data_IF_860744256041
#
_entry.id   IF_860744256041
#
_cell.length_a   1.000
_cell.length_b   1.000
_cell.length_c   1.000
_cell.angle_alpha   90.00
_cell.angle_beta   90.00
_cell.angle_gamma   90.00
#
_symmetry.space_group_name_H-M   'P 1'
#
loop_
_entity.id
_entity.type
_entity.pdbx_description
1 polymer ?
#
# COMPACT_ATOMS: atom_id res chain seq x y z
N UNK A 1 -7.46 35.02 13.06
CA UNK A 1 -8.19 34.47 12.45
C UNK A 1 -7.48 33.02 12.58
N UNK A 2 -8.10 32.68 13.70
CA UNK A 2 -7.89 31.03 14.05
C UNK A 2 -8.05 29.74 12.70
N UNK A 3 -7.05 29.58 12.04
CA UNK A 3 -7.50 28.12 11.15
C UNK A 3 -8.03 26.97 11.38
N UNK A 4 -9.42 27.28 11.53
CA UNK A 4 -10.30 25.93 11.92
C UNK A 4 -10.42 25.21 11.28
N UNK A 5 -9.38 23.99 10.96
CA UNK A 5 -9.81 22.61 10.14
C UNK A 5 -10.85 21.91 10.82
N UNK A 6 -11.42 20.99 10.19
CA UNK A 6 -12.25 19.95 10.58
C UNK A 6 -12.17 19.00 9.40
N UNK A 7 -11.63 17.82 9.65
CA UNK A 7 -11.83 16.47 8.71
C UNK A 7 -12.78 15.42 8.81
N UNK A 8 -13.79 14.92 7.96
CA UNK A 8 -14.53 13.86 8.07
C UNK A 8 -14.03 12.85 7.46
N UNK A 9 -13.67 11.93 7.24
CA UNK A 9 -13.37 10.77 6.86
C UNK A 9 -14.18 9.26 6.86
N UNK A 10 -15.41 8.95 6.05
CA UNK A 10 -16.04 8.39 6.03
C UNK A 10 -15.79 6.55 5.37
N UNK A 11 -15.80 5.48 5.11
CA UNK A 11 -15.76 4.56 4.41
C UNK A 11 -17.64 3.95 4.17
N UNK A 12 -17.84 3.23 3.19
CA UNK A 12 -18.96 2.47 3.15
C UNK A 12 -17.98 1.14 2.48
N UNK A 13 -18.33 0.15 3.48
CA UNK A 13 -18.32 -1.24 2.97
C UNK A 13 -19.48 -1.79 2.18
N UNK A 14 -19.23 -2.69 0.99
CA UNK A 14 -19.83 -3.62 0.35
C UNK A 14 -19.69 -4.78 0.28
N UNK A 15 -20.35 -5.86 0.74
CA UNK A 15 -20.30 -7.42 -0.18
C UNK A 15 -19.02 -7.62 -0.56
N UNK A 16 -18.22 -8.29 0.11
CA UNK A 16 -17.06 -8.77 -0.57
C UNK A 16 -15.72 -7.94 -0.72
N UNK A 17 -15.96 -6.36 -0.82
CA UNK A 17 -14.86 -5.86 -1.08
C UNK A 17 -14.36 -5.27 0.17
N UNK A 18 -13.16 -4.90 0.54
CA UNK A 18 -12.71 -4.26 1.49
C UNK A 18 -12.67 -2.64 1.75
N UNK A 19 -13.28 -1.87 0.64
CA UNK A 19 -13.96 -0.02 0.60
C UNK A 19 -14.66 0.06 -0.57
N UNK A 20 -15.48 0.45 -0.43
CA UNK A 20 -16.48 0.73 -1.74
C UNK A 20 -16.46 2.48 -1.99
N UNK A 21 -16.78 2.92 -0.82
CA UNK A 21 -17.01 4.46 -0.95
C UNK A 21 -16.08 4.72 0.14
N UNK A 22 -14.85 6.12 -0.12
CA UNK A 22 -14.58 6.94 0.44
C UNK A 22 -14.70 8.11 0.63
N UNK A 23 -15.61 9.15 1.73
CA UNK A 23 -16.06 10.06 1.66
C UNK A 23 -15.07 10.88 2.30
N UNK A 24 -14.59 12.03 2.05
CA UNK A 24 -14.01 12.76 3.22
C UNK A 24 -14.58 14.50 2.67
N UNK A 25 -14.45 15.02 3.76
CA UNK A 25 -14.54 16.83 3.83
C UNK A 25 -14.11 17.22 4.89
N UNK A 26 -13.25 18.21 4.23
CA UNK A 26 -11.91 18.83 4.62
C UNK A 26 -12.11 20.86 4.72
N UNK A 27 -11.93 21.44 5.56
CA UNK A 27 -12.25 22.48 5.40
C UNK A 27 -12.36 23.08 7.16
N UNK A 28 -13.07 24.15 6.87
CA UNK A 28 -13.77 25.28 7.99
C UNK A 28 -14.69 24.61 8.82
N UNK A 29 -14.91 24.79 10.07
CA UNK A 29 -16.23 23.90 10.96
C UNK A 29 -17.70 23.81 10.16
N UNK A 30 -17.61 25.29 10.02
CA UNK A 30 -18.82 26.58 10.11
C UNK A 30 -19.77 25.83 9.20
N UNK A 31 -19.70 25.41 8.01
CA UNK A 31 -20.82 25.68 7.07
C UNK A 31 -20.42 23.79 6.52
N UNK A 32 -19.63 22.62 7.29
CA UNK A 32 -19.54 21.61 6.97
C UNK A 32 -20.65 20.42 6.76
N UNK A 33 -20.99 20.85 8.09
CA UNK A 33 -22.40 20.09 8.05
C UNK A 33 -23.36 20.44 7.38
N UNK A 34 -23.35 21.26 6.43
CA UNK A 34 -24.60 21.79 5.52
C UNK A 34 -23.60 21.15 3.99
N UNK A 35 -22.83 21.22 3.71
CA UNK A 35 -21.61 20.82 2.53
C UNK A 35 -22.40 18.91 3.01
N UNK A 36 -21.83 18.68 3.63
CA UNK A 36 -22.09 16.99 4.00
C UNK A 36 -23.43 16.42 4.17
N UNK A 37 -24.49 17.06 4.58
CA UNK A 37 -25.71 17.01 4.04
C UNK A 37 -25.82 17.11 2.69
N UNK A 38 -25.71 17.90 2.17
CA UNK A 38 -25.65 18.40 0.54
C UNK A 38 -24.86 17.04 -0.18
N UNK A 39 -24.21 16.62 -0.21
CA UNK A 39 -23.15 15.45 -0.56
C UNK A 39 -24.15 13.81 -0.15
N UNK A 40 -24.50 13.97 1.02
CA UNK A 40 -25.60 12.70 1.12
C UNK A 40 -27.05 12.75 0.35
N UNK A 41 -27.94 13.96 0.61
CA UNK A 41 -28.87 14.49 0.36
C UNK A 41 -29.13 13.40 -1.46
N UNK A 42 -27.75 14.20 -2.13
CA UNK A 42 -27.19 14.59 -3.64
C UNK A 42 -26.75 12.76 -4.10
N UNK A 43 -26.45 12.06 -3.27
CA UNK A 43 -25.79 10.46 -2.70
C UNK A 43 -26.96 9.65 -3.22
N UNK A 44 -28.02 9.59 -1.54
CA UNK A 44 -28.79 8.94 -2.18
C UNK A 44 -30.66 9.21 -2.94
N UNK A 45 -30.17 10.71 -3.42
CA UNK A 45 -31.29 10.68 -4.40
C UNK A 45 -30.62 10.80 -6.00
N UNK A 46 -29.73 10.53 -6.05
CA UNK A 46 -29.17 10.75 -7.44
C UNK A 46 -29.50 10.09 -8.30
N UNK A 47 -30.17 10.95 -9.49
CA UNK A 47 -30.34 11.24 -10.59
C UNK A 47 -29.45 10.78 -12.08
N UNK A 48 -29.30 10.96 -12.78
CA UNK A 48 -28.13 10.91 -13.57
C UNK A 48 -28.38 10.91 -14.82
N UNK A 49 -28.37 11.84 -15.24
CA UNK A 49 -28.01 12.59 -16.66
C UNK A 49 -27.35 11.84 -17.96
N UNK A 50 -28.24 11.53 -18.73
CA UNK A 50 -27.77 10.36 -19.64
C UNK A 50 -26.40 11.05 -20.35
N UNK A 51 -26.40 12.32 -20.77
CA UNK A 51 -25.27 12.95 -21.14
C UNK A 51 -23.43 12.67 -20.66
N UNK A 52 -24.42 13.02 -19.53
CA UNK A 52 -22.98 13.25 -18.73
C UNK A 52 -22.43 11.52 -18.17
N UNK A 53 -23.10 10.54 -18.01
CA UNK A 53 -23.13 9.37 -18.80
C UNK A 53 -22.30 8.83 -19.29
N UNK A 54 -22.48 8.88 -20.54
CA UNK A 54 -21.50 9.13 -21.95
C UNK A 54 -20.20 9.55 -22.12
N UNK A 55 -20.15 10.41 -21.41
CA UNK A 55 -18.99 11.45 -21.29
C UNK A 55 -18.35 11.14 -20.17
N UNK A 56 -18.65 10.33 -19.08
CA UNK A 56 -17.59 10.09 -18.36
C UNK A 56 -17.65 8.52 -18.06
N UNK A 57 -18.41 7.91 -18.98
CA UNK A 57 -17.94 6.52 -19.35
C UNK A 57 -17.01 6.28 -19.90
N UNK A 58 -16.87 7.12 -21.14
CA UNK A 58 -15.93 7.54 -22.59
C UNK A 58 -14.54 7.85 -21.89
N UNK A 59 -14.93 8.77 -20.98
CA UNK A 59 -13.52 9.94 -20.25
C UNK A 59 -12.70 8.18 -19.48
N UNK A 60 -13.25 7.38 -18.45
CA UNK A 60 -12.98 6.27 -18.00
C UNK A 60 -12.21 5.21 -18.88
N UNK A 61 -12.98 4.87 -20.25
CA UNK A 61 -12.32 3.57 -21.25
C UNK A 61 -11.02 4.66 -21.35
N UNK A 62 -10.84 6.03 -21.84
CA UNK A 62 -9.74 6.56 -21.70
C UNK A 62 -8.49 6.37 -21.06
N UNK A 63 -8.94 6.18 -19.21
CA UNK A 63 -8.24 6.99 -18.59
C UNK A 63 -7.87 5.19 -18.21
N UNK A 64 -8.36 3.95 -18.20
CA UNK A 64 -7.83 3.07 -18.45
C UNK A 64 -7.00 2.28 -19.84
N UNK A 65 -7.62 3.22 -20.72
CA UNK A 65 -6.14 2.73 -21.84
C UNK A 65 -5.27 3.70 -21.38
N UNK A 66 -4.99 4.60 -21.24
CA UNK A 66 -4.38 5.27 -21.00
C UNK A 66 -2.78 4.91 -19.61
N UNK A 67 -3.60 4.29 -19.19
CA UNK A 67 -2.76 3.54 -18.34
C UNK A 67 -1.24 2.52 -18.74
N UNK A 68 -1.47 2.36 -20.07
CA UNK A 68 -0.64 1.71 -20.94
C UNK A 68 0.89 2.55 -20.93
N UNK A 69 0.65 3.81 -20.55
CA UNK A 69 1.45 5.02 -21.35
C UNK A 69 2.50 5.88 -19.92
N UNK A 70 1.75 5.05 -18.78
CA UNK A 70 2.36 5.66 -17.39
C UNK A 70 4.17 4.81 -17.31
N UNK A 71 4.89 5.17 -16.39
CA UNK A 71 6.29 4.73 -16.31
C UNK A 71 6.63 3.10 -16.01
N UNK A 72 7.66 2.82 -16.68
CA UNK A 72 8.00 1.00 -16.46
C UNK A 72 7.56 1.11 -14.77
N UNK A 73 8.25 1.74 -13.49
CA UNK A 73 8.41 1.83 -12.33
C UNK A 73 6.64 1.55 -11.72
N UNK A 74 5.65 2.43 -12.24
CA UNK A 74 4.71 2.46 -11.77
C UNK A 74 3.55 0.93 -12.39
N UNK A 75 4.07 0.75 -13.11
CA UNK A 75 3.95 -1.08 -13.77
C UNK A 75 3.85 -2.11 -13.10
N UNK A 76 5.52 -1.60 -12.63
CA UNK A 76 5.80 -3.05 -11.67
C UNK A 76 5.11 -3.07 -10.44
N UNK A 77 4.88 -1.96 -9.92
CA UNK A 77 4.19 -1.16 -8.72
C UNK A 77 2.74 -1.97 -9.04
N UNK A 78 2.00 -1.93 -10.12
CA UNK A 78 0.84 -2.10 -10.23
C UNK A 78 0.60 -3.89 -10.45
N UNK A 79 1.22 -4.19 -11.39
CA UNK A 79 1.64 -5.77 -11.21
C UNK A 79 1.69 -6.55 -10.11
N UNK A 80 2.48 -6.12 -9.10
CA UNK A 80 3.04 -6.67 -7.97
C UNK A 80 1.87 -6.94 -7.04
N UNK A 81 1.28 -5.40 -6.88
CA UNK A 81 -0.22 -5.42 -6.38
C UNK A 81 -1.18 -6.34 -6.81
N UNK A 82 -1.22 -6.92 -8.21
CA UNK A 82 -2.32 -7.67 -8.39
C UNK A 82 -1.54 -9.06 -7.73
N UNK A 83 -0.57 -9.64 -8.22
CA UNK A 83 -0.20 -10.72 -7.55
C UNK A 83 -0.40 -11.11 -6.49
N UNK A 84 -0.32 -9.81 -5.21
CA UNK A 84 -0.42 -9.61 -3.68
C UNK A 84 -2.00 -9.93 -3.45
N UNK A 85 -2.57 -9.68 -4.25
CA UNK A 85 -3.55 -9.48 -3.39
C UNK A 85 -4.58 -10.59 -3.96
N UNK A 86 -5.46 -11.01 -2.96
CA UNK A 86 -6.57 -11.82 -2.78
C UNK A 86 -7.30 -12.35 -3.97
N UNK A 87 -8.04 -10.71 -4.12
CA UNK A 87 -9.00 -10.15 -5.53
C UNK A 87 -8.78 -8.86 -5.43
N UNK A 88 -8.04 -8.71 -7.15
CA UNK A 88 -7.48 -7.72 -7.83
C UNK A 88 -7.85 -7.62 -9.33
N UNK A 89 -9.18 -6.94 -9.38
CA UNK A 89 -9.08 -6.78 -11.06
C UNK A 89 -8.18 -5.95 -11.92
N UNK A 90 -8.01 -6.67 -12.86
CA UNK A 90 -7.40 -5.84 -13.90
C UNK A 90 -8.09 -4.96 -14.88
N UNK A 91 -7.11 -4.25 -15.23
CA UNK A 91 -7.32 -2.78 -16.16
C UNK A 91 -8.43 -3.04 -17.38
N UNK A 92 -7.63 -4.50 -17.84
CA UNK A 92 -7.92 -5.09 -19.33
C UNK A 92 -9.50 -5.72 -18.53
N UNK A 93 -9.59 -6.63 -17.48
CA UNK A 93 -11.02 -7.07 -17.40
C UNK A 93 -11.83 -5.64 -16.94
N UNK A 94 -11.64 -4.83 -16.49
CA UNK A 94 -12.60 -3.55 -15.93
C UNK A 94 -12.72 -2.71 -17.69
N UNK A 95 -11.82 -3.00 -18.42
CA UNK A 95 -12.19 -2.11 -19.70
C UNK A 95 -13.58 -3.00 -20.31
N UNK A 96 -12.92 -4.10 -20.53
CA UNK A 96 -13.81 -5.25 -21.21
C UNK A 96 -15.00 -5.37 -20.18
N UNK A 97 -15.45 -5.34 -19.33
CA UNK A 97 -16.74 -5.20 -18.36
C UNK A 97 -17.53 -3.93 -18.39
N UNK A 98 -16.39 -2.38 -19.03
CA UNK A 98 -17.12 -1.61 -19.49
C UNK A 98 -17.78 -1.46 -20.29
N UNK A 99 -18.11 -2.14 -21.49
CA UNK A 99 -18.59 -1.95 -22.68
C UNK A 99 -20.68 -2.58 -22.22
N UNK A 100 -20.22 -3.36 -21.20
CA UNK A 100 -21.47 -4.03 -20.24
C UNK A 100 -22.19 -3.16 -19.13
N UNK A 101 -21.47 -2.02 -19.04
CA UNK A 101 -21.76 -0.95 -18.19
C UNK A 101 -23.23 -0.30 -18.97
N UNK A 102 -24.39 -0.07 -18.63
CA UNK A 102 -25.45 0.81 -19.28
C UNK A 102 -25.99 1.34 -18.31
N UNK A 103 -26.72 2.36 -18.41
CA UNK A 103 -27.45 3.35 -17.91
C UNK A 103 -28.44 2.74 -16.82
N UNK A 104 -29.40 1.77 -17.80
CA UNK A 104 -29.93 0.93 -16.70
C UNK A 104 -29.83 0.00 -15.61
N UNK A 105 -28.45 -0.19 -15.94
CA UNK A 105 -27.51 -1.10 -14.79
C UNK A 105 -27.02 0.01 -13.61
N UNK A 106 -26.38 1.09 -14.04
CA UNK A 106 -26.03 2.16 -13.22
C UNK A 106 -27.11 2.66 -12.00
N UNK A 107 -28.24 2.61 -12.50
CA UNK A 107 -29.30 3.29 -12.38
C UNK A 107 -29.80 1.81 -11.42
N UNK A 108 -29.63 0.72 -11.43
CA UNK A 108 -30.38 -0.80 -10.44
C UNK A 108 -29.16 -0.62 -9.97
N UNK A 109 -27.78 -0.51 -10.01
CA UNK A 109 -26.54 -0.67 -9.15
C UNK A 109 -26.85 0.25 -8.15
N UNK A 110 -26.96 1.75 -8.03
CA UNK A 110 -27.04 2.67 -6.64
C UNK A 110 -27.84 2.25 -5.96
N UNK A 111 -29.18 2.14 -5.78
CA UNK A 111 -29.93 1.54 -4.54
C UNK A 111 -29.40 -0.06 -4.14
N UNK A 112 -28.69 -0.66 -5.02
CA UNK A 112 -28.06 -1.94 -4.29
C UNK A 112 -26.88 -1.38 -3.72
N UNK A 113 -25.85 -0.88 -3.75
CA UNK A 113 -25.06 -0.81 -3.39
C UNK A 113 -25.77 -0.11 -1.81
N UNK A 114 -26.52 1.09 -2.30
CA UNK A 114 -26.48 1.92 -0.93
C UNK A 114 -27.82 0.85 0.33
N UNK A 115 -28.51 -0.28 -0.49
CA UNK A 115 -28.98 -1.12 0.28
C UNK A 115 -28.43 -1.88 1.72
N UNK A 116 -27.68 -1.76 1.96
CA UNK A 116 -26.57 -2.26 3.35
C UNK A 116 -25.17 -2.17 3.13
N UNK A 117 -24.83 -1.77 4.16
CA UNK A 117 -23.96 -0.37 4.54
C UNK A 117 -22.99 -1.16 5.85
N UNK A 118 -22.11 -0.95 6.27
CA UNK A 118 -20.92 -0.84 7.33
C UNK A 118 -20.60 0.92 6.97
N UNK A 119 -20.47 1.74 8.05
CA UNK A 119 -19.77 3.25 8.10
C UNK A 119 -19.14 2.92 9.34
N UNK A 120 -17.69 3.47 8.65
CA UNK A 120 -16.71 3.64 9.65
C UNK A 120 -16.43 4.98 9.71
N UNK A 121 -16.21 6.00 10.15
CA UNK A 121 -15.99 7.39 10.69
C UNK A 121 -14.83 7.79 11.40
N UNK A 122 -13.99 8.52 10.74
CA UNK A 122 -13.16 9.50 11.70
C UNK A 122 -13.48 11.02 11.67
N UNK A 123 -14.37 11.48 12.88
CA UNK A 123 -14.75 13.28 13.08
C UNK A 123 -13.70 13.77 14.08
N UNK A 124 -12.53 14.32 13.63
CA UNK A 124 -11.26 15.06 13.77
C UNK A 124 -11.40 16.33 13.31
N UNK A 125 -11.39 17.32 14.73
CA UNK A 125 -11.37 18.36 14.47
C UNK A 125 -11.67 19.85 15.68
N UNK A 126 -11.84 21.33 15.56
CA UNK A 126 -13.21 21.66 16.04
C UNK A 126 -14.36 21.32 16.36
N UNK A 127 -14.52 20.27 16.75
CA UNK A 127 -15.80 19.89 16.80
C UNK A 127 -15.95 18.82 18.17
N UNK A 128 -17.38 19.40 19.02
CA UNK A 128 -18.01 18.77 20.13
C UNK A 128 -18.47 17.29 20.26
N UNK A 129 -18.47 16.78 21.23
CA UNK A 129 -18.94 14.91 20.99
C UNK A 129 -20.30 15.17 20.58
N UNK A 130 -21.31 16.59 21.09
CA UNK A 130 -22.79 15.99 20.73
C UNK A 130 -22.94 16.13 19.46
N UNK A 131 -21.86 17.22 18.70
CA UNK A 131 -22.08 17.70 18.04
C UNK A 131 -21.68 16.42 16.68
N UNK A 132 -20.24 15.50 16.63
CA UNK A 132 -20.27 14.48 16.45
C UNK A 132 -20.92 13.53 16.26
N UNK A 133 -22.15 13.30 17.35
CA UNK A 133 -23.05 12.07 17.23
C UNK A 133 -23.90 12.95 16.23
N UNK A 134 -24.57 14.25 16.44
CA UNK A 134 -25.39 14.46 15.70
C UNK A 134 -25.12 14.69 14.05
N UNK A 135 -23.98 14.50 13.74
CA UNK A 135 -23.54 14.15 12.65
C UNK A 135 -23.49 13.30 11.94
N UNK A 136 -22.68 12.24 12.46
CA UNK A 136 -23.52 10.80 12.55
C UNK A 136 -25.09 10.23 12.74
N UNK A 137 -25.91 10.94 13.31
CA UNK A 137 -26.50 10.40 13.30
C UNK A 137 -27.62 11.14 12.00
N UNK A 138 -26.96 12.39 11.03
CA UNK A 138 -27.88 12.96 10.21
C UNK A 138 -27.38 12.10 8.98
N UNK A 139 -26.19 11.44 8.83
CA UNK A 139 -25.53 10.55 7.94
C UNK A 139 -26.70 9.38 7.97
N UNK A 140 -26.73 9.00 9.23
CA UNK A 140 -27.65 7.27 8.84
C UNK A 140 -29.06 7.62 8.82
N UNK A 141 -29.99 8.64 9.61
CA UNK A 141 -30.98 9.03 8.99
C UNK A 141 -31.29 9.39 7.15
N UNK A 142 -30.27 9.84 6.89
CA UNK A 142 -30.85 10.55 5.69
C UNK A 142 -30.35 9.25 4.44
N UNK A 143 -29.37 8.24 5.22
CA UNK A 143 -29.35 6.68 4.30
C UNK A 143 -30.80 6.11 4.50
N UNK A 144 -30.89 5.82 5.72
CA UNK A 144 -32.11 4.72 6.24
C UNK A 144 -33.44 5.85 5.39
N UNK A 145 -34.00 7.17 5.26
CA UNK A 145 -35.00 7.44 4.72
C UNK A 145 -35.04 7.39 3.45
N UNK A 146 -34.14 7.90 2.60
CA UNK A 146 -33.92 7.81 0.75
C UNK A 146 -33.32 6.48 0.49
N UNK A 147 -32.23 5.72 1.32
CA UNK A 147 -31.56 4.72 0.62
C UNK A 147 -32.74 3.71 1.11
N UNK A 148 -33.16 3.28 2.54
CA UNK A 148 -33.25 2.26 2.88
C UNK A 148 -32.61 1.45 3.55
N UNK A 149 -31.50 2.07 3.82
CA UNK A 149 -30.42 1.27 3.82
C UNK A 149 -30.39 0.36 5.16
N UNK A 150 -30.24 -0.55 5.21
CA UNK A 150 -29.64 -2.00 6.25
C UNK A 150 -28.49 -1.73 7.09
N UNK A 151 -28.11 -2.36 8.31
CA UNK A 151 -26.54 -2.89 8.62
C UNK A 151 -26.45 -3.66 7.92
N UNK A 152 -24.82 -3.94 7.41
CA UNK A 152 -24.09 -5.38 6.73
C UNK A 152 -24.09 -6.56 8.24
N UNK A 153 -23.69 -7.76 7.79
CA UNK A 153 -23.60 -8.56 9.01
C UNK A 153 -21.87 -8.39 9.52
N UNK A 154 -21.64 -8.45 10.50
CA UNK A 154 -19.84 -8.80 10.92
C UNK A 154 -19.20 -9.63 10.03
N UNK A 155 -19.94 -10.71 9.39
CA UNK A 155 -19.45 -11.79 8.20
C UNK A 155 -18.83 -11.47 7.38
N UNK A 156 -19.94 -10.46 6.76
CA UNK A 156 -19.53 -9.64 5.57
C UNK A 156 -18.75 -8.35 5.44
N UNK A 157 -18.23 -7.98 6.85
CA UNK A 157 -16.78 -7.28 6.95
C UNK A 157 -16.14 -7.71 6.60
N UNK A 158 -15.31 -8.61 5.21
CA UNK A 158 -14.05 -9.66 5.01
C UNK A 158 -13.42 -8.57 4.61
N UNK A 159 -11.90 -8.80 4.62
CA UNK A 159 -10.83 -8.08 4.23
C UNK A 159 -9.98 -8.69 3.51
N UNK A 160 -9.62 -8.55 2.07
CA UNK A 160 -8.67 -9.22 1.67
C UNK A 160 -7.51 -9.62 2.28
N UNK A 161 -7.03 -10.77 1.93
CA UNK A 161 -5.36 -11.41 2.56
C UNK A 161 -4.21 -10.73 1.40
N UNK A 162 -3.15 -10.97 2.01
CA UNK A 162 -1.97 -10.78 0.90
C UNK A 162 -1.63 -12.29 1.00
N UNK A 163 -1.16 -12.67 -0.10
CA UNK A 163 -0.84 -13.91 -0.28
C UNK A 163 0.61 -14.41 -0.11
N UNK A 164 0.83 -15.42 0.84
CA UNK A 164 1.78 -16.22 1.29
C UNK A 164 2.65 -16.90 0.44
N UNK A 165 3.75 -16.19 0.00
CA UNK A 165 5.06 -17.24 -0.44
C UNK A 165 5.63 -17.98 0.23
N UNK A 166 6.04 -19.18 -0.67
CA UNK A 166 6.35 -20.81 0.10
C UNK A 166 7.91 -20.26 0.72
N UNK A 167 8.53 -20.25 1.62
CA UNK A 167 10.21 -20.56 1.85
C UNK A 167 10.83 -20.81 1.05
N UNK A 168 12.00 -19.98 0.43
CA UNK A 168 13.00 -20.22 -0.38
C UNK A 168 12.16 -19.87 -1.84
N UNK A 169 11.44 -19.63 -1.84
CA UNK A 169 10.01 -19.43 -3.12
C UNK A 169 10.53 -18.18 -4.04
N UNK A 170 11.17 -18.36 -5.14
CA UNK A 170 11.51 -17.33 -5.99
C UNK A 170 10.44 -17.02 -7.16
N UNK A 171 10.03 -15.97 -7.57
CA UNK A 171 8.66 -15.96 -8.73
C UNK A 171 9.09 -14.69 -9.63
N UNK A 172 9.16 -14.72 -10.99
CA UNK A 172 9.02 -13.80 -11.99
C UNK A 172 7.99 -13.73 -12.64
N UNK A 173 7.78 -12.46 -12.52
CA UNK A 173 6.37 -11.54 -13.52
C UNK A 173 7.07 -10.60 -14.76
N UNK A 174 6.79 -11.26 -15.85
CA UNK A 174 7.41 -9.99 -16.81
C UNK A 174 6.17 -9.60 -17.74
N UNK A 175 6.36 -8.23 -17.96
CA UNK A 175 5.09 -7.65 -18.96
C UNK A 175 6.05 -6.52 -19.64
N UNK A 176 5.98 -6.71 -20.88
CA UNK A 176 6.51 -4.72 -21.78
C UNK A 176 5.78 -4.02 -21.29
N UNK A 177 6.40 -2.91 -21.52
CA UNK A 177 6.32 -1.45 -21.68
C UNK A 177 6.20 -1.18 -22.88
N UNK A 178 4.97 -0.76 -23.95
CA UNK A 178 4.90 -0.66 -25.02
C UNK A 178 5.12 0.88 -25.16
N UNK A 179 5.22 1.99 -24.47
CA UNK A 179 5.18 3.63 -24.66
C UNK A 179 6.80 3.62 -24.66
N UNK A 180 6.99 3.14 -23.07
CA UNK A 180 8.74 4.06 -23.05
C UNK A 180 10.01 2.56 -22.78
N UNK A 181 10.75 3.54 -23.50
CA UNK A 181 12.17 2.69 -23.58
C UNK A 181 12.58 1.96 -22.85
N UNK A 182 12.47 2.38 -21.40
CA UNK A 182 13.40 1.96 -20.37
C UNK A 182 12.42 0.94 -19.39
N UNK A 183 13.40 0.33 -18.87
CA UNK A 183 12.59 -0.82 -18.08
C UNK A 183 12.26 -0.44 -16.38
N UNK A 184 11.07 -1.28 -15.89
CA UNK A 184 11.44 -1.30 -14.44
C UNK A 184 11.07 -2.42 -13.56
N UNK A 185 11.87 -2.54 -12.42
CA UNK A 185 11.84 -3.36 -11.85
C UNK A 185 11.03 -3.03 -10.45
N UNK A 186 10.32 -4.03 -9.68
CA UNK A 186 9.75 -3.79 -8.17
C UNK A 186 10.76 -5.78 -7.83
N UNK A 187 11.00 -5.20 -7.15
CA UNK A 187 11.74 -6.42 -6.07
C UNK A 187 10.98 -6.75 -4.82
N UNK A 188 10.37 -7.50 -4.50
CA UNK A 188 9.67 -7.58 -2.82
C UNK A 188 9.77 -8.79 -2.04
N UNK A 189 10.44 -8.32 -0.86
CA UNK A 189 11.56 -9.45 -0.20
C UNK A 189 9.87 -9.64 0.91
N UNK A 190 9.09 -10.65 1.12
CA UNK A 190 7.94 -10.49 1.79
C UNK A 190 8.89 -10.96 2.94
N UNK A 191 8.61 -10.18 4.26
CA UNK A 191 8.86 -11.10 5.41
C UNK A 191 7.59 -11.76 6.59
N UNK A 192 6.64 -11.19 7.42
CA UNK A 192 5.66 -11.61 7.86
C UNK A 192 4.76 -10.38 8.35
N UNK A 193 3.54 -11.22 8.70
CA UNK A 193 2.52 -10.29 9.32
C UNK A 193 3.01 -9.26 10.35
N UNK A 194 2.26 -8.10 10.72
CA UNK A 194 2.89 -6.66 11.09
C UNK A 194 2.72 -7.02 12.45
N UNK A 195 4.15 -7.32 13.26
CA UNK A 195 3.93 -7.11 14.83
C UNK A 195 4.94 -5.64 15.32
N UNK A 196 5.37 -5.62 16.96
CA UNK A 196 5.75 -4.87 17.07
C UNK A 196 6.91 -4.96 16.66
N UNK A 197 7.83 -5.94 16.73
CA UNK A 197 8.96 -6.52 16.89
C UNK A 197 9.25 -6.62 15.19
N UNK A 198 8.44 -7.54 14.06
CA UNK A 198 8.83 -7.44 12.76
C UNK A 198 9.01 -5.66 12.08
N UNK A 199 7.98 -4.94 12.39
CA UNK A 199 7.94 -3.82 12.17
C UNK A 199 9.13 -2.60 12.16
N UNK A 200 9.60 -3.10 13.54
CA UNK A 200 10.73 -2.30 13.95
C UNK A 200 12.09 -2.98 13.32
N UNK A 201 12.17 -4.12 12.93
CA UNK A 201 13.27 -4.68 12.61
C UNK A 201 13.59 -4.74 11.10
N UNK A 202 12.11 -4.74 10.31
CA UNK A 202 12.18 -4.18 8.81
C UNK A 202 12.36 -2.47 9.04
N UNK A 203 11.54 -1.81 9.50
CA UNK A 203 11.77 -0.21 9.30
C UNK A 203 13.35 0.28 9.99
N UNK A 204 14.13 -0.64 11.12
CA UNK A 204 15.48 -0.35 10.69
C UNK A 204 16.45 -0.53 10.16
N UNK A 205 16.26 -1.82 9.56
CA UNK A 205 16.74 -2.47 8.26
C UNK A 205 16.71 -1.52 7.40
N UNK A 206 15.77 -0.99 6.74
CA UNK A 206 15.20 0.28 5.80
C UNK A 206 16.14 1.01 6.38
N UNK A 207 15.84 1.93 7.23
CA UNK A 207 16.92 3.17 7.91
C UNK A 207 18.08 2.80 7.71
N UNK A 208 18.53 2.02 7.84
CA UNK A 208 20.23 1.52 7.96
C UNK A 208 20.64 1.26 6.14
N UNK A 209 19.77 1.15 5.15
CA UNK A 209 20.31 0.81 4.19
C UNK A 209 19.42 1.92 2.69
N UNK A 210 18.80 2.44 3.76
CA UNK A 210 18.48 3.72 2.75
C UNK A 210 18.87 4.06 2.04
N UNK A 211 20.61 5.09 2.58
CA UNK A 211 20.79 5.87 1.86
C UNK A 211 22.24 5.07 0.98
N UNK A 212 22.81 4.26 1.48
CA UNK A 212 23.53 2.86 0.77
C UNK A 212 23.32 2.76 -0.44
N UNK A 213 21.64 2.31 -0.05
CA UNK A 213 21.39 1.85 -1.24
C UNK A 213 20.78 2.77 -2.80
N UNK A 214 20.79 4.45 -2.08
CA UNK A 214 20.85 4.94 -3.28
C UNK A 214 21.71 5.40 -3.56
N UNK A 215 23.47 5.95 -2.55
CA UNK A 215 24.60 6.00 -3.07
C UNK A 215 24.81 4.81 -3.36
N UNK A 216 24.97 3.46 -3.91
CA UNK A 216 25.51 2.46 -4.47
C UNK A 216 24.85 2.25 -5.62
N UNK A 217 23.47 2.39 -6.15
CA UNK A 217 22.22 1.60 -7.15
C UNK A 217 21.99 3.02 -7.87
N UNK A 218 22.19 4.04 -7.34
CA UNK A 218 21.73 5.45 -8.29
C UNK A 218 22.89 6.21 -8.64
N UNK A 219 24.28 6.48 -7.47
CA UNK A 219 25.03 7.84 -7.49
C UNK A 219 26.81 6.43 -8.31
N UNK A 220 26.79 5.61 -7.90
CA UNK A 220 27.92 4.68 -8.39
C UNK A 220 27.76 4.09 -8.94
N UNK A 221 26.75 3.53 -9.28
CA UNK A 221 26.09 2.28 -10.54
C UNK A 221 25.25 2.99 -11.61
N UNK A 222 25.11 4.30 -11.42
CA UNK A 222 24.18 5.24 -12.23
C UNK A 222 22.86 4.47 -12.70
N UNK A 223 22.28 3.21 -12.26
CA UNK A 223 21.44 2.87 -12.92
C UNK A 223 20.06 3.55 -13.32
N UNK A 224 19.81 4.65 -12.45
CA UNK A 224 19.04 4.85 -13.07
C UNK A 224 18.32 6.41 -12.25
N UNK A 225 17.55 7.32 -12.86
CA UNK A 225 17.39 8.37 -11.73
C UNK A 225 16.00 7.82 -10.94
N UNK A 226 15.56 6.66 -10.96
CA UNK A 226 14.54 6.28 -10.12
C UNK A 226 14.95 4.67 -9.53
N UNK A 227 15.59 5.07 -8.30
CA UNK A 227 15.82 4.04 -7.26
C UNK A 227 15.26 4.20 -5.68
N UNK A 228 14.68 3.04 -5.18
CA UNK A 228 13.97 3.52 -4.19
C UNK A 228 14.40 2.26 -3.57
N UNK A 229 14.16 1.96 -1.86
CA UNK A 229 14.12 1.28 -1.09
C UNK A 229 12.95 1.42 0.01
N UNK A 230 12.44 0.54 0.72
CA UNK A 230 12.08 0.49 1.82
C UNK A 230 10.98 -0.35 2.08
N UNK A 231 10.01 -0.02 2.91
CA UNK A 231 8.60 -0.84 3.76
C UNK A 231 7.98 -0.93 2.90
N UNK A 232 7.16 -2.14 2.45
CA UNK A 232 6.01 -2.24 1.87
C UNK A 232 4.75 -3.18 2.83
N UNK A 233 3.93 -2.10 2.90
CA UNK A 233 3.14 -2.69 3.98
C UNK A 233 1.01 -3.10 3.26
N UNK A 234 0.82 -3.73 3.37
CA UNK A 234 -0.67 -4.41 2.99
C UNK A 234 -1.24 -5.38 3.26
N UNK A 235 -2.32 -5.15 3.41
CA UNK A 235 -3.10 -6.52 3.97
C UNK A 235 -2.83 -7.45 5.31
N UNK A 236 -2.18 -6.23 5.94
CA UNK A 236 -1.48 -6.90 7.49
C UNK A 236 -0.68 -7.32 7.49
N UNK A 237 0.30 -7.75 5.84
CA UNK A 237 1.50 -8.43 5.64
C UNK A 237 2.56 -7.13 5.32
N UNK A 238 3.82 -7.44 5.70
CA UNK A 238 4.52 -6.59 5.03
C UNK A 238 6.34 -7.26 4.14
N UNK A 239 7.22 -6.15 4.27
CA UNK A 239 8.44 -6.80 3.62
C UNK A 239 9.29 -5.52 2.99
N UNK A 240 10.38 -5.72 2.80
CA UNK A 240 11.36 -4.71 2.43
C UNK A 240 10.95 -5.05 0.13
N UNK A 241 11.25 -3.63 -0.17
CA UNK A 241 10.85 -3.54 -1.26
C UNK A 241 12.24 -2.57 -2.54
N UNK A 242 12.33 -3.15 -3.75
CA UNK A 242 13.32 -2.39 -4.43
C UNK A 242 12.66 -1.82 -5.47
N UNK A 243 12.76 -0.33 -5.92
CA UNK A 243 12.06 0.27 -7.25
C UNK A 243 12.93 0.63 -8.10
N UNK A 244 13.41 0.43 -8.96
CA UNK A 244 14.10 1.10 -9.86
C UNK A 244 13.74 1.09 -11.48
N UNK A 245 13.70 2.35 -11.72
CA UNK A 245 13.34 2.48 -12.94
C UNK A 245 14.86 2.78 -14.18
N UNK A 246 15.43 2.18 -15.22
CA UNK A 246 16.37 1.98 -15.83
C UNK A 246 16.74 1.47 -17.50
N UNK A 247 17.42 2.19 -18.28
CA UNK A 247 17.77 1.59 -19.33
C UNK A 247 18.46 0.58 -19.56
N UNK A 248 18.85 -0.18 -18.32
CA UNK A 248 19.64 -1.97 -18.40
C UNK A 248 18.34 -3.13 -18.18
N UNK A 249 18.29 -3.95 -18.64
CA UNK A 249 17.50 -5.74 -18.60
C UNK A 249 17.15 -5.36 -16.74
N UNK A 250 15.98 -5.91 -16.32
CA UNK A 250 15.38 -6.10 -15.27
C UNK A 250 16.91 -7.10 -14.20
N UNK A 251 17.00 -8.28 -15.42
CA UNK A 251 17.84 -9.25 -14.44
C UNK A 251 19.12 -8.73 -14.07
N UNK A 252 19.77 -7.51 -15.28
CA UNK A 252 21.13 -7.14 -14.70
C UNK A 252 20.61 -6.17 -13.05
N UNK A 253 19.68 -5.15 -13.31
CA UNK A 253 19.18 -5.01 -12.03
C UNK A 253 19.12 -5.94 -11.06
N UNK A 254 18.67 -6.81 -10.85
CA UNK A 254 18.23 -7.35 -9.93
C UNK A 254 19.60 -8.02 -9.20
N UNK A 255 20.50 -8.46 -10.26
CA UNK A 255 22.16 -9.24 -9.64
C UNK A 255 22.80 -7.90 -9.09
N UNK A 256 22.06 -6.66 -9.35
CA UNK A 256 22.70 -5.43 -8.58
C UNK A 256 22.39 -5.06 -7.37
N UNK A 257 20.89 -5.38 -7.22
CA UNK A 257 20.33 -5.30 -5.62
C UNK A 257 20.42 -6.34 -5.43
N UNK A 258 21.41 -7.63 -5.63
CA UNK A 258 21.75 -8.72 -4.63
C UNK A 258 23.01 -8.09 -4.19
N UNK A 259 24.08 -7.96 -4.95
CA UNK A 259 24.70 -7.78 -4.89
C UNK A 259 25.25 -6.38 -3.73
N UNK A 260 24.46 -5.66 -3.79
CA UNK A 260 24.52 -4.59 -2.49
C UNK A 260 23.77 -5.08 -1.58
N UNK A 261 23.09 -6.46 -1.40
CA UNK A 261 22.44 -6.91 -0.16
C UNK A 261 23.36 -7.81 0.71
N UNK A 262 24.59 -8.03 -0.50
CA UNK A 262 25.66 -8.94 0.47
C UNK A 262 26.83 -7.76 0.53
N UNK A 263 26.99 -6.71 0.21
CA UNK A 263 27.71 -6.03 1.00
C UNK A 263 27.12 -5.08 1.90
N UNK A 264 25.67 -4.83 1.94
CA UNK A 264 25.09 -4.25 3.36
C UNK A 264 25.65 -5.32 4.37
N UNK A 265 25.04 -6.86 4.23
CA UNK A 265 25.57 -7.64 5.26
C UNK A 265 27.07 -7.75 6.21
N UNK A 266 27.80 -7.31 5.42
CA UNK A 266 29.37 -7.09 5.71
C UNK A 266 29.43 -5.67 6.00
N UNK A 267 28.61 -4.73 5.62
CA UNK A 267 28.65 -3.14 6.26
C UNK A 267 27.98 -3.04 7.75
N UNK A 268 26.75 -3.70 7.60
CA UNK A 268 26.20 -4.23 8.91
C UNK A 268 27.00 -4.68 10.06
N UNK A 269 27.63 -5.63 10.00
CA UNK A 269 28.79 -6.91 10.46
C UNK A 269 29.72 -5.97 11.22
N UNK A 270 30.34 -4.87 10.54
CA UNK A 270 31.55 -4.20 10.55
C UNK A 270 31.21 -2.98 11.14
N UNK A 271 29.99 -2.55 11.37
CA UNK A 271 29.16 -0.78 11.69
C UNK A 271 29.72 -1.29 13.00
N UNK A 272 30.17 0.36 13.38
CA UNK A 272 30.35 0.49 14.62
C UNK A 272 29.15 0.67 15.62
N UNK A 273 29.55 0.03 16.81
CA UNK A 273 27.96 0.28 17.59
C UNK A 273 27.44 2.28 17.57
N UNK A 274 28.22 2.50 17.78
CA UNK A 274 27.99 4.21 17.69
C UNK A 274 27.24 5.00 16.71
N UNK A 275 27.66 4.11 15.05
CA UNK A 275 26.62 4.48 13.77
C UNK A 275 25.61 3.51 14.21
N UNK A 276 25.39 2.54 14.33
CA UNK A 276 23.82 1.81 14.66
C UNK A 276 23.18 2.70 15.61
N UNK A 277 23.70 2.61 16.78
CA UNK A 277 23.09 3.75 17.52
C UNK A 277 22.51 5.34 17.16
N UNK A 278 23.17 6.03 16.23
CA UNK A 278 22.56 6.81 15.34
C UNK A 278 21.44 6.43 14.39
N UNK A 279 21.48 5.30 13.70
CA UNK A 279 20.21 4.95 12.70
C UNK A 279 19.34 4.46 13.92
N UNK A 280 19.20 3.89 15.09
CA UNK A 280 17.98 3.82 15.91
C UNK A 280 17.56 5.34 16.49
N UNK A 281 18.54 6.35 16.61
CA UNK A 281 17.95 7.75 17.04
C UNK A 281 17.05 8.39 16.27
N UNK A 282 18.23 8.28 14.56
CA UNK A 282 17.21 8.95 13.33
C UNK A 282 16.37 8.55 12.88
N UNK A 283 15.76 7.15 13.50
CA UNK A 283 14.46 6.35 13.10
C UNK A 283 13.48 6.78 14.15
N UNK A 284 14.21 7.33 15.80
CA UNK A 284 13.22 7.20 16.27
C UNK A 284 12.63 8.78 16.03
N UNK A 285 13.49 9.44 15.95
CA UNK A 285 12.92 11.45 15.62
C UNK A 285 12.49 11.35 14.51
N UNK A 286 12.09 10.38 13.16
CA UNK A 286 11.76 10.25 12.23
C UNK A 286 10.05 9.79 12.56
N UNK A 287 9.79 8.69 13.72
CA UNK A 287 8.50 8.21 14.02
C UNK A 287 7.83 9.29 15.04
N UNK A 288 9.11 9.58 15.76
CA UNK A 288 8.38 10.50 16.75
C UNK A 288 7.76 12.29 16.53
N UNK A 289 7.85 12.36 15.20
CA UNK A 289 7.79 13.47 14.20
C UNK A 289 6.50 14.34 14.85
N UNK A 290 6.22 14.97 15.20
CA UNK A 290 4.56 15.57 15.79
C UNK A 290 4.38 16.16 14.45
N UNK A 291 2.80 15.99 14.11
CA UNK A 291 1.96 16.32 12.89
C UNK A 291 1.89 17.94 13.04
N UNK A 292 2.30 18.96 11.87
CA UNK A 292 2.51 19.92 12.08
C UNK A 292 0.78 21.09 11.77
N UNK A 293 -0.04 19.79 11.11
CA UNK A 293 -1.19 19.90 10.25
C UNK A 293 -2.32 19.06 11.07
N UNK A 294 -3.27 19.54 11.38
CA UNK A 294 -4.54 18.17 11.80
C UNK A 294 -4.81 17.52 10.96
N UNK A 295 -4.52 17.47 9.44
CA UNK A 295 -4.48 16.36 8.29
C UNK A 295 -3.33 15.60 8.36
N UNK A 296 -2.19 15.88 8.76
CA UNK A 296 -1.59 15.45 9.07
C UNK A 296 -1.59 14.08 10.37
N UNK A 297 -2.51 14.90 11.28
CA UNK A 297 -2.94 13.49 12.21
C UNK A 297 -3.51 13.05 12.27
N UNK A 298 -5.05 13.57 11.18
CA UNK A 298 -5.93 12.70 10.90
C UNK A 298 -5.56 12.06 10.17
N UNK A 299 -4.74 11.56 9.19
CA UNK A 299 -4.60 10.74 8.24
C UNK A 299 -3.39 9.48 8.95
N UNK A 300 -2.67 10.14 10.15
CA UNK A 300 -2.17 8.86 11.21
C UNK A 300 -3.51 7.96 11.93
N UNK A 301 -4.23 8.26 12.46
CA UNK A 301 -5.66 7.92 13.11
C UNK A 301 -6.20 7.38 11.82
N UNK A 302 -6.48 7.93 10.62
CA UNK A 302 -7.28 7.28 9.88
C UNK A 302 -6.39 5.99 9.34
N UNK A 303 -5.26 5.70 9.47
CA UNK A 303 -4.33 4.53 8.95
C UNK A 303 -4.59 3.39 9.63
N UNK A 304 -4.53 3.88 11.11
CA UNK A 304 -4.89 2.71 12.13
C UNK A 304 -6.14 1.98 11.85
N UNK A 305 -7.49 2.96 11.55
CA UNK A 305 -8.63 2.72 11.17
C UNK A 305 -8.93 2.17 10.34
N UNK A 306 -8.27 2.26 9.14
CA UNK A 306 -8.89 1.50 7.80
C UNK A 306 -7.83 0.39 7.40
N UNK A 307 -6.38 0.12 8.64
CA UNK A 307 -5.98 -0.92 8.39
C UNK A 307 -6.93 -1.99 10.41
N UNK A 308 -7.42 -1.79 10.58
CA UNK A 308 -8.19 -2.19 11.58
C UNK A 308 -6.85 -2.68 13.03
N UNK A 309 -6.26 -2.28 13.01
CA UNK A 309 -5.46 -2.37 13.80
C UNK A 309 -5.21 -1.21 15.01
N UNK A 310 -5.99 -0.10 14.86
CA UNK A 310 -6.22 0.71 16.24
C UNK A 310 -5.29 1.37 17.36
N UNK A 311 -4.15 1.23 16.88
CA UNK A 311 -3.03 1.57 17.83
C UNK A 311 -2.17 3.08 17.50
N UNK A 312 -3.70 4.07 18.66
CA UNK A 312 -3.36 5.08 18.27
C UNK A 312 -2.42 5.41 18.83
N UNK A 313 -1.69 4.69 20.06
CA UNK A 313 0.00 5.03 20.54
C UNK A 313 1.03 4.66 20.11
N UNK A 314 1.01 3.83 18.44
CA UNK A 314 1.66 3.04 17.84
C UNK A 314 3.31 3.78 17.77
N UNK A 315 3.50 4.73 17.42
CA UNK A 315 4.72 5.51 17.74
C UNK A 315 5.41 5.48 18.86
N UNK A 316 5.10 6.01 20.13
CA UNK A 316 5.82 5.55 21.36
C UNK A 316 5.81 4.31 21.67
N UNK A 317 4.99 3.13 21.55
CA UNK A 317 5.05 1.92 21.51
C UNK A 317 6.30 1.50 20.92
N UNK A 318 6.55 1.71 19.43
CA UNK A 318 7.24 0.62 18.96
C UNK A 318 8.67 1.37 18.83
N UNK A 319 8.12 2.93 18.81
CA UNK A 319 9.93 3.60 19.22
C UNK A 319 10.84 3.03 20.83
N UNK A 320 9.91 2.48 21.58
CA UNK A 320 10.53 2.00 23.36
C UNK A 320 10.88 0.96 22.77
N UNK A 321 10.79 0.10 21.73
CA UNK A 321 10.97 -1.39 21.36
C UNK A 321 11.89 -0.59 20.54
N UNK A 322 11.89 0.30 19.81
CA UNK A 322 13.43 0.11 18.55
C UNK A 322 14.79 0.60 19.50
N UNK A 323 14.08 1.25 20.40
CA UNK A 323 15.19 1.54 21.60
C UNK A 323 16.11 0.20 22.08
N UNK A 324 15.11 -1.20 22.00
CA UNK A 324 15.88 -2.35 22.62
C UNK A 324 16.63 -3.09 22.12
N UNK A 325 16.38 -3.00 20.13
CA UNK A 325 17.22 -3.74 19.35
C UNK A 325 18.43 -3.69 18.97
N UNK A 326 19.45 -4.31 19.04
CA UNK A 326 20.48 -4.80 18.74
C UNK A 326 21.19 -5.35 17.36
N UNK A 327 22.24 -4.87 17.16
CA UNK A 327 22.94 -4.92 16.16
C UNK A 327 22.72 -7.08 15.37
N UNK A 328 22.84 -7.80 16.69
CA UNK A 328 22.55 -9.06 16.60
C UNK A 328 21.28 -9.42 15.99
N UNK A 329 20.44 -8.60 16.38
CA UNK A 329 18.84 -8.67 16.19
C UNK A 329 18.67 -8.50 14.45
N UNK A 330 19.05 -6.99 13.90
CA UNK A 330 19.10 -7.13 12.23
C UNK A 330 19.92 -8.02 11.74
N UNK A 331 21.09 -8.63 12.28
CA UNK A 331 21.81 -9.48 11.66
C UNK A 331 20.96 -10.94 11.33
N UNK A 332 20.36 -11.15 12.43
CA UNK A 332 19.36 -12.45 12.66
C UNK A 332 18.34 -12.09 11.90
N UNK A 333 17.67 -10.92 11.93
CA UNK A 333 16.62 -10.69 10.86
C UNK A 333 16.88 -10.58 9.34
N UNK A 334 18.01 -10.11 8.66
CA UNK A 334 18.53 -10.09 7.68
C UNK A 334 19.04 -11.73 7.01
N UNK A 335 19.52 -12.32 7.96
CA UNK A 335 20.10 -13.86 7.62
C UNK A 335 19.13 -14.93 7.38
N UNK A 336 17.95 -14.79 8.30
CA UNK A 336 16.65 -15.29 8.16
C UNK A 336 16.14 -14.99 7.10
N UNK A 337 15.87 -13.52 7.32
CA UNK A 337 14.86 -12.80 5.59
C UNK A 337 15.70 -12.95 4.25
N UNK A 338 17.06 -13.38 4.18
CA UNK A 338 17.77 -13.14 3.06
C UNK A 338 18.71 -14.60 3.16
N UNK A 339 17.88 -15.70 3.09
CA UNK A 339 18.92 -16.91 3.57
C UNK A 339 19.76 -16.81 2.36
N UNK A 340 21.15 -17.79 2.56
CA UNK A 340 22.24 -17.26 1.71
C UNK A 340 22.16 -17.70 -0.09
N UNK A 341 22.51 -16.28 -0.52
CA UNK A 341 22.36 -16.79 -1.78
C UNK A 341 23.68 -18.16 -2.03
N UNK A 342 23.56 -19.27 -1.36
CA UNK A 342 24.21 -20.13 -1.36
C UNK A 342 24.52 -20.51 -3.03
N UNK A 343 25.76 -20.61 -3.06
CA UNK A 343 26.43 -20.62 -4.51
C UNK A 343 25.98 -22.21 -5.30
N UNK A 344 25.62 -22.94 -4.49
CA UNK A 344 25.26 -24.33 -5.26
C UNK A 344 23.53 -23.99 -5.73
N UNK A 345 23.03 -23.18 -5.58
CA UNK A 345 21.21 -23.07 -6.69
C UNK A 345 21.95 -22.91 -8.09
N UNK A 346 22.19 -24.05 -8.63
CA UNK A 346 22.48 -23.40 -10.52
C UNK A 346 21.36 -22.39 -10.91
N UNK A 347 21.65 -21.48 -11.30
CA UNK A 347 20.74 -20.96 -12.26
C UNK A 347 19.68 -21.58 -13.17
N UNK A 348 18.82 -21.23 -13.16
CA UNK A 348 17.84 -22.19 -13.88
C UNK A 348 17.99 -21.89 -14.81
N UNK A 349 17.52 -23.36 -15.90
CA UNK A 349 17.68 -23.32 -17.63
C UNK A 349 18.07 -22.18 -18.43
N UNK A 350 19.01 -22.23 -18.35
CA UNK A 350 19.46 -20.68 -19.02
C UNK A 350 17.96 -21.03 -20.36
N UNK A 351 17.45 -19.80 -20.53
CA UNK A 351 16.66 -19.24 -21.94
C UNK A 351 17.60 -19.33 -22.84
N UNK A 352 18.29 -20.35 -23.72
CA UNK A 352 18.46 -20.39 -24.92
C UNK A 352 17.85 -20.66 -25.62
N UNK A 353 17.08 -19.09 -26.01
CA UNK A 353 17.01 -19.13 -27.13
C UNK A 353 17.32 -17.29 -27.70
N UNK A 354 18.59 -17.92 -28.27
CA UNK A 354 18.59 -16.40 -29.26
C UNK A 354 17.53 -15.87 -29.87
N UNK A 355 16.83 -15.02 -29.40
CA UNK A 355 15.57 -13.87 -29.90
C UNK A 355 15.59 -12.93 -28.80
N UNK A 356 16.19 -11.77 -29.00
CA UNK A 356 15.35 -10.58 -28.43
C UNK A 356 16.39 -10.32 -26.75
N UNK A 357 16.92 -9.79 -26.86
CA UNK A 357 17.21 -8.20 -26.22
C UNK A 357 16.35 -7.46 -26.40
N UNK A 358 15.40 -7.49 -25.41
CA UNK A 358 13.89 -6.45 -25.39
C UNK A 358 13.83 -6.00 -23.78
N UNK A 359 14.15 -4.09 -23.91
CA UNK A 359 13.91 -3.59 -22.64
C UNK A 359 12.30 -4.06 -22.20
N UNK A 360 12.09 -5.09 -21.03
CA UNK A 360 11.19 -4.91 -20.67
C UNK A 360 10.99 -4.86 -19.16
N UNK A 361 9.82 -4.80 -18.55
CA UNK A 361 9.90 -4.26 -17.15
C UNK A 361 8.94 -5.33 -16.40
N UNK A 362 9.83 -5.94 -15.07
CA UNK A 362 9.70 -7.10 -14.33
C UNK A 362 9.09 -6.85 -13.05
N UNK A 363 8.34 -7.84 -12.74
CA UNK A 363 7.88 -7.99 -11.08
C UNK A 363 8.80 -8.71 -10.95
N UNK A 364 9.11 -8.85 -9.48
CA UNK A 364 10.28 -9.53 -8.87
C UNK A 364 9.34 -10.16 -7.39
N UNK A 365 8.65 -11.48 -7.23
CA UNK A 365 8.30 -11.21 -5.78
C UNK A 365 9.32 -12.78 -5.06
N UNK A 366 9.74 -12.72 -4.03
CA UNK A 366 10.47 -13.72 -3.17
C UNK A 366 10.26 -13.79 -1.83
N UNK A 367 10.24 -15.32 -1.63
CA UNK A 367 9.90 -15.05 -0.35
C UNK A 367 11.56 -15.29 0.76
N UNK A 368 11.72 -15.06 1.73
CA UNK A 368 12.38 -15.24 2.54
C UNK A 368 11.88 -16.39 3.80
N UNK A 369 12.82 -17.20 3.74
CA UNK A 369 12.74 -17.98 5.05
C UNK A 369 12.48 -17.34 6.51
N UNK A 370 11.31 -17.35 6.91
CA UNK A 370 11.21 -17.67 8.59
C UNK A 370 11.13 -18.95 9.16
N UNK A 371 12.09 -19.16 9.68
CA UNK A 371 12.43 -20.33 10.15
C UNK A 371 12.12 -19.97 12.15
N UNK A 372 10.34 -19.44 12.41
CA UNK A 372 10.96 -19.14 13.82
C UNK A 372 10.20 -21.18 14.71
N UNK A 373 11.50 -21.50 15.10
CA UNK A 373 11.23 -22.63 15.83
C UNK A 373 10.53 -22.82 17.00
N UNK A 374 8.89 -22.95 16.69
CA UNK A 374 8.63 -23.75 17.73
C UNK A 374 7.29 -23.01 18.57
N UNK A 375 6.11 -23.01 18.42
CA UNK A 375 5.04 -23.28 19.61
C UNK A 375 3.83 -24.12 18.74
N UNK A 376 3.56 -25.12 19.33
CA UNK A 376 2.51 -25.72 19.07
C UNK A 376 1.13 -25.22 18.48
N UNK A 377 0.48 -25.64 17.18
CA UNK A 377 -1.01 -26.83 17.74
C UNK A 377 -2.01 -26.11 18.20
N UNK A 378 -2.90 -25.01 17.49
CA UNK A 378 -4.02 -25.66 17.06
C UNK A 378 -5.59 -24.72 15.65
#
# INVERSE_FOLDING_TARGET
MKLQFQLLLMFLFIDNAPSVLQLCVKGYSDKQHILLRKIMEKMTTFEIDEKRFDIIKEAYMRSLNNFRAEQPHQHAMYYLRLLMTEVAWTKDELRDALDDVTLPRLKAFIPQLLSRLHIETLLHGNITKESALGMMQMLEDTLIEHAHTKPLLPSQLTRYRELQVPDGGWYVYQQRNEVHNNCGIEIYYQTDMQSTNDNMLLELFCQIISEPCFNTLRTKEQLGYIVFSGPRRANGVQGLRFIIQSEKAPHYLESRVEAFLCTMEKSVEEMADEAFQKHIQALAIRRLDKPKKLSAECAKYWGEIISQQYNFDRDNTEVSYLKTLTKENVMHFYRVSTPALDQSVSPPPSLTDSKLLTMDTCVLVRTLLINLCGSMVL
#
